data_IF_323789674654
#
_entry.id   IF_323789674654
#
_cell.length_a   1.000
_cell.length_b   1.000
_cell.length_c   1.000
_cell.angle_alpha   90.00
_cell.angle_beta   90.00
_cell.angle_gamma   90.00
#
_symmetry.space_group_name_H-M   'P 1'
#
loop_
_entity.id
_entity.type
_entity.pdbx_description
1 polymer ?
#
# COMPACT_ATOMS: atom_id res chain seq x y z
N UNK A 1 1.66 -77.63 -46.25
CA UNK A 1 0.01 -77.28 -46.81
C UNK A 1 -0.06 -75.84 -46.77
N UNK A 2 -0.18 -74.86 -47.12
CA UNK A 2 -1.08 -73.39 -47.32
C UNK A 2 -0.38 -72.59 -46.78
N UNK A 3 -0.75 -71.07 -46.70
CA UNK A 3 -0.67 -70.72 -47.88
C UNK A 3 -0.19 -68.71 -47.40
N UNK A 4 0.23 -68.78 -48.62
CA UNK A 4 1.14 -67.38 -48.69
C UNK A 4 -0.64 -66.42 -48.87
N UNK A 5 -0.46 -65.42 -48.59
CA UNK A 5 -0.82 -64.05 -48.30
C UNK A 5 0.12 -62.59 -48.15
N UNK A 6 0.78 -62.03 -48.96
CA UNK A 6 0.89 -60.64 -49.15
C UNK A 6 -0.07 -59.74 -48.80
N UNK A 7 -0.19 -58.21 -48.53
CA UNK A 7 -0.60 -57.35 -48.84
C UNK A 7 -0.55 -55.73 -48.17
N UNK A 8 0.00 -55.01 -47.75
CA UNK A 8 -0.47 -53.12 -48.19
C UNK A 8 -0.62 -52.94 -46.52
N UNK A 9 0.20 -52.11 -46.21
CA UNK A 9 0.01 -50.58 -45.91
C UNK A 9 -1.53 -50.10 -45.21
N UNK A 10 -1.47 -49.03 -44.24
CA UNK A 10 -1.69 -48.37 -43.86
C UNK A 10 -0.88 -47.86 -43.01
N UNK A 11 -0.59 -46.56 -43.37
CA UNK A 11 0.35 -46.14 -41.94
C UNK A 11 -0.82 -44.84 -41.18
N UNK A 12 -1.24 -44.71 -40.67
CA UNK A 12 -2.64 -43.55 -40.29
C UNK A 12 -1.60 -42.76 -38.62
N UNK A 13 -1.23 -41.74 -39.55
CA UNK A 13 -0.63 -40.26 -38.54
C UNK A 13 -1.48 -39.95 -37.84
N UNK A 14 -1.84 -40.33 -36.80
CA UNK A 14 -2.63 -39.41 -35.46
C UNK A 14 -2.34 -37.86 -35.77
N UNK A 15 -2.59 -36.84 -36.37
CA UNK A 15 -1.91 -35.32 -36.42
C UNK A 15 -2.39 -35.18 -34.97
N UNK A 16 -1.54 -34.17 -34.18
CA UNK A 16 -2.31 -33.03 -32.91
C UNK A 16 -3.44 -33.08 -33.08
N UNK A 17 -4.18 -32.66 -31.91
CA UNK A 17 -5.01 -32.23 -31.50
C UNK A 17 -5.10 -31.63 -29.89
N UNK A 18 -3.92 -31.21 -29.64
CA UNK A 18 -4.07 -30.35 -28.79
C UNK A 18 -3.98 -29.12 -28.90
N UNK A 19 -5.54 -28.97 -28.21
CA UNK A 19 -6.55 -27.73 -27.84
C UNK A 19 -5.79 -27.37 -26.78
N UNK A 20 -4.77 -26.29 -26.46
CA UNK A 20 -4.51 -25.80 -25.81
C UNK A 20 -5.71 -25.06 -25.21
N UNK A 21 -6.40 -25.71 -24.06
CA UNK A 21 -7.29 -24.21 -23.25
C UNK A 21 -6.24 -23.02 -22.78
N UNK A 22 -6.50 -21.91 -22.67
CA UNK A 22 -5.76 -21.29 -21.72
C UNK A 22 -5.47 -21.33 -20.97
N UNK A 23 -4.45 -22.07 -20.47
CA UNK A 23 -3.97 -21.92 -19.13
C UNK A 23 -4.30 -21.29 -18.06
N UNK A 24 -5.50 -21.09 -17.04
CA UNK A 24 -5.37 -20.34 -15.86
C UNK A 24 -4.10 -20.82 -15.17
N UNK A 25 -3.04 -19.65 -15.50
CA UNK A 25 -1.92 -19.72 -14.26
C UNK A 25 -2.39 -20.24 -12.53
N UNK A 26 -1.93 -21.41 -12.78
CA UNK A 26 -2.24 -21.83 -11.48
C UNK A 26 -1.13 -20.94 -9.96
N UNK A 27 -1.31 -20.01 -10.11
CA UNK A 27 -0.67 -18.94 -8.90
C UNK A 27 -0.50 -19.92 -7.66
N UNK A 28 0.28 -20.39 -7.60
CA UNK A 28 1.17 -20.68 -6.11
C UNK A 28 1.50 -19.25 -5.13
N UNK A 29 0.81 -19.60 -4.23
CA UNK A 29 1.45 -18.81 -3.24
C UNK A 29 2.95 -17.99 -2.88
N UNK A 30 3.75 -18.98 -3.47
CA UNK A 30 5.10 -18.30 -3.66
C UNK A 30 5.40 -17.48 -4.86
N UNK A 31 4.27 -17.68 -5.63
CA UNK A 31 4.77 -16.86 -6.84
C UNK A 31 4.44 -15.35 -6.84
N UNK A 32 3.56 -14.99 -5.68
CA UNK A 32 2.63 -13.43 -5.19
C UNK A 32 4.10 -12.81 -4.54
N UNK A 33 5.09 -12.34 -4.95
CA UNK A 33 6.32 -11.84 -4.09
C UNK A 33 5.60 -10.62 -4.48
N UNK A 34 5.11 -9.42 -4.66
CA UNK A 34 4.50 -8.76 -4.51
C UNK A 34 3.20 -8.73 -2.71
N UNK A 35 3.05 -9.60 -2.61
CA UNK A 35 1.92 -9.66 -1.26
C UNK A 35 2.66 -10.35 -0.45
N UNK A 36 3.71 -10.50 -0.21
CA UNK A 36 4.67 -10.97 0.67
C UNK A 36 4.60 -9.65 2.30
N UNK A 37 4.45 -9.80 3.34
CA UNK A 37 4.50 -9.04 4.61
C UNK A 37 5.69 -8.29 4.45
N UNK A 38 6.83 -8.96 4.25
CA UNK A 38 8.10 -8.13 4.04
C UNK A 38 8.84 -8.44 2.54
N UNK A 39 8.87 -7.26 2.42
CA UNK A 39 10.20 -7.06 0.82
C UNK A 39 8.97 -6.99 -0.15
N UNK A 40 7.32 -7.31 0.04
CA UNK A 40 6.66 -6.87 -0.97
C UNK A 40 5.93 -5.77 -0.87
N UNK A 41 4.79 -5.14 -1.97
CA UNK A 41 4.47 -4.20 -2.15
C UNK A 41 2.60 -4.06 -1.96
N UNK A 42 2.61 -3.66 -0.83
CA UNK A 42 1.26 -3.89 -0.68
C UNK A 42 1.16 -3.09 1.32
N UNK A 43 -0.34 -2.80 1.53
CA UNK A 43 -0.19 -2.29 2.50
C UNK A 43 0.26 -3.04 3.93
N UNK A 44 0.30 -4.31 4.07
CA UNK A 44 1.17 -5.14 4.91
C UNK A 44 2.57 -4.52 4.87
N UNK A 45 2.78 -4.71 3.98
CA UNK A 45 4.48 -4.45 3.79
C UNK A 45 4.77 -3.06 4.03
N UNK A 46 3.56 -1.77 3.90
CA UNK A 46 4.12 -0.62 4.55
C UNK A 46 3.65 -0.79 5.84
N UNK A 47 2.79 -1.27 6.70
CA UNK A 47 2.89 -1.70 8.34
C UNK A 47 4.52 -2.25 8.70
N UNK A 48 4.83 -3.52 8.07
CA UNK A 48 6.29 -3.79 8.09
C UNK A 48 7.00 -2.88 8.52
N UNK A 49 7.53 -1.85 7.48
CA UNK A 49 8.35 -1.07 7.15
C UNK A 49 7.79 0.05 8.84
N UNK A 50 7.11 0.12 9.02
CA UNK A 50 6.44 1.27 9.91
C UNK A 50 7.29 0.41 11.36
N UNK A 51 6.38 -1.16 11.51
CA UNK A 51 7.37 -1.13 12.91
C UNK A 51 8.19 -1.66 13.31
N UNK A 52 9.23 -1.92 11.68
CA UNK A 52 10.42 -1.91 11.81
C UNK A 52 11.15 -0.48 11.86
N UNK A 53 10.71 0.57 11.73
CA UNK A 53 11.09 1.82 12.02
C UNK A 53 11.01 2.25 13.60
N UNK A 54 9.37 1.77 14.10
CA UNK A 54 8.89 2.36 15.58
C UNK A 54 10.10 1.58 16.66
N UNK A 55 10.62 0.00 15.94
CA UNK A 55 11.39 -0.68 16.72
C UNK A 55 12.86 0.13 16.81
N UNK A 56 13.27 0.60 15.83
CA UNK A 56 14.87 1.37 15.68
C UNK A 56 14.88 2.79 16.25
N UNK A 57 13.11 3.54 16.42
CA UNK A 57 13.09 4.59 17.06
C UNK A 57 13.11 4.51 18.61
N UNK A 58 12.64 3.07 19.09
CA UNK A 58 12.48 2.67 20.67
C UNK A 58 13.99 2.20 20.89
N UNK A 59 14.99 1.81 20.19
CA UNK A 59 16.43 1.74 20.61
C UNK A 59 17.05 2.74 20.22
N UNK A 60 16.90 4.47 19.98
CA UNK A 60 17.65 5.06 19.95
C UNK A 60 17.99 5.62 18.55
N UNK A 61 17.81 4.40 17.31
CA UNK A 61 18.54 4.44 15.94
C UNK A 61 17.90 5.08 15.44
N UNK A 62 17.75 6.40 15.51
CA UNK A 62 16.90 7.25 14.64
C UNK A 62 17.29 7.53 12.99
N UNK A 63 18.23 7.06 12.65
CA UNK A 63 18.41 6.88 11.26
C UNK A 63 18.18 6.09 10.65
N UNK A 64 17.93 4.83 11.41
CA UNK A 64 17.48 3.53 10.85
C UNK A 64 15.92 3.49 10.60
N UNK A 65 15.24 3.78 12.07
CA UNK A 65 14.01 4.78 12.17
C UNK A 65 13.40 5.80 11.06
N UNK A 66 14.09 6.37 10.34
CA UNK A 66 14.04 7.62 9.65
C UNK A 66 14.12 7.01 8.11
N UNK A 67 14.65 5.91 8.23
CA UNK A 67 15.18 5.43 6.69
C UNK A 67 13.95 4.82 6.42
N UNK A 68 13.33 3.84 7.67
CA UNK A 68 12.22 2.93 7.47
C UNK A 68 10.64 3.86 7.19
N UNK A 69 10.58 4.87 8.34
CA UNK A 69 9.70 5.48 8.14
C UNK A 69 9.31 6.18 6.23
N UNK A 70 10.70 6.90 5.92
CA UNK A 70 10.42 7.19 4.38
C UNK A 70 10.26 5.86 3.37
N UNK A 71 10.64 4.78 3.42
CA UNK A 71 10.17 3.59 2.66
C UNK A 71 8.47 3.67 2.94
N UNK A 72 8.37 3.69 4.56
CA UNK A 72 6.91 3.41 4.39
C UNK A 72 6.01 4.52 3.45
N UNK A 73 6.60 6.16 3.86
CA UNK A 73 5.85 6.86 2.97
C UNK A 73 5.79 6.71 1.53
N UNK A 74 6.97 6.38 1.28
CA UNK A 74 7.40 6.71 -0.12
C UNK A 74 6.20 5.39 -1.02
N UNK A 75 6.00 4.31 -0.31
CA UNK A 75 5.06 2.92 -0.72
C UNK A 75 4.09 3.19 -0.57
N UNK A 76 3.56 4.02 0.54
CA UNK A 76 1.76 4.16 0.81
C UNK A 76 1.42 5.40 -0.29
N UNK A 77 2.56 6.22 -0.47
CA UNK A 77 2.26 7.39 -1.57
C UNK A 77 1.87 6.70 -3.25
N UNK A 78 3.14 5.67 -3.71
CA UNK A 78 2.91 4.90 -4.85
C UNK A 78 1.67 4.11 -4.61
N UNK A 79 1.38 3.12 -3.59
CA UNK A 79 -0.20 2.70 -3.56
C UNK A 79 -1.31 3.16 -3.54
N UNK A 80 -0.90 4.31 -3.01
CA UNK A 80 -2.27 5.27 -2.76
C UNK A 80 -2.48 5.70 -4.40
N UNK A 81 -1.63 6.24 -5.40
CA UNK A 81 -2.01 6.43 -6.80
C UNK A 81 -2.55 5.35 -8.04
N UNK A 82 -1.65 3.95 -7.73
CA UNK A 82 -1.68 3.28 -8.42
C UNK A 82 -3.16 2.19 -7.82
N UNK A 83 -3.88 2.17 -6.84
CA UNK A 83 -4.89 1.50 -6.50
C UNK A 83 -5.92 2.66 -7.52
N UNK A 84 -5.81 4.16 -6.98
CA UNK A 84 -7.28 5.13 -7.71
C UNK A 84 -6.81 4.88 -9.29
N UNK A 85 -5.81 4.40 -10.16
CA UNK A 85 -5.68 4.22 -11.20
C UNK A 85 -6.18 3.12 -11.67
N UNK A 86 -6.26 2.13 -11.13
CA UNK A 86 -6.97 0.23 -11.17
C UNK A 86 -8.47 0.88 -10.95
N UNK A 87 -8.98 1.22 -9.93
CA UNK A 87 -10.50 1.66 -9.87
C UNK A 87 -10.98 2.59 -11.16
N UNK A 88 -10.22 3.39 -11.84
CA UNK A 88 -10.64 4.55 -12.54
C UNK A 88 -10.83 3.13 -13.80
N UNK A 89 -9.44 2.36 -14.14
CA UNK A 89 -9.42 1.56 -15.26
C UNK A 89 -10.59 0.76 -15.56
N UNK A 90 -11.11 -0.36 -14.33
CA UNK A 90 -11.79 -1.21 -14.40
C UNK A 90 -13.22 -0.36 -14.27
N UNK A 91 -14.10 0.74 -13.78
CA UNK A 91 -15.00 1.40 -13.97
C UNK A 91 -16.07 0.89 -14.70
N UNK A 92 -17.19 0.26 -13.85
CA UNK A 92 -18.20 0.20 -15.57
C UNK A 92 -18.49 -0.91 -16.50
N UNK A 93 -16.91 -1.94 -15.54
CA UNK A 93 -16.36 -3.20 -16.52
C UNK A 93 -16.61 -4.34 -15.49
N UNK A 94 -15.98 -4.32 -14.38
CA UNK A 94 -16.05 -4.96 -12.99
C UNK A 94 -16.03 -4.90 -11.73
N UNK A 95 -17.01 -4.32 -11.23
CA UNK A 95 -17.50 -3.52 -9.92
C UNK A 95 -16.60 -4.19 -8.82
N UNK A 96 -15.90 -5.64 -8.75
CA UNK A 96 -15.30 -6.05 -7.61
C UNK A 96 -14.06 -5.46 -7.44
N UNK A 97 -13.20 -5.12 -8.84
CA UNK A 97 -11.95 -4.70 -9.07
C UNK A 97 -11.90 -3.72 -8.35
N UNK A 98 -12.72 -2.15 -8.60
CA UNK A 98 -12.81 -1.10 -7.68
C UNK A 98 -12.80 -1.04 -6.56
N UNK A 99 -13.83 -1.91 -6.13
CA UNK A 99 -14.35 -2.17 -4.79
C UNK A 99 -13.19 -2.62 -3.43
N UNK A 100 -12.13 -3.32 -4.37
CA UNK A 100 -11.01 -4.07 -3.27
C UNK A 100 -9.99 -3.10 -3.76
N UNK A 101 -9.98 -2.06 -4.83
CA UNK A 101 -9.18 -1.22 -5.04
C UNK A 101 -9.23 -0.18 -4.09
N UNK A 102 -10.16 0.43 -4.27
CA UNK A 102 -10.51 1.67 -3.24
C UNK A 102 -10.33 1.25 -1.71
N UNK A 103 -10.90 -0.29 -1.28
CA UNK A 103 -9.91 -0.63 0.02
C UNK A 103 -9.00 -0.71 0.30
N UNK A 104 -7.77 -0.89 -0.67
CA UNK A 104 -6.33 -1.08 -0.18
C UNK A 104 -5.75 0.86 -0.31
N UNK A 105 -6.86 1.59 -1.04
CA UNK A 105 -6.71 3.09 -1.21
C UNK A 105 -6.74 3.46 0.13
N UNK A 106 -7.78 3.30 0.47
CA UNK A 106 -8.20 3.77 1.80
C UNK A 106 -7.23 3.49 2.81
N UNK A 107 -6.87 1.97 2.84
CA UNK A 107 -5.71 1.10 4.06
C UNK A 107 -4.59 2.15 3.42
N UNK A 108 -3.90 2.33 2.55
CA UNK A 108 -2.87 2.72 2.00
C UNK A 108 -2.46 4.27 2.58
N UNK A 109 -3.75 5.53 2.43
CA UNK A 109 -4.20 6.63 2.83
C UNK A 109 -3.92 6.89 4.29
N UNK A 110 -4.45 6.02 5.16
CA UNK A 110 -4.73 5.85 6.67
C UNK A 110 -3.10 5.50 7.45
N UNK A 111 -2.26 4.43 6.47
CA UNK A 111 -0.76 4.47 7.02
C UNK A 111 0.27 5.48 6.38
N UNK A 112 -0.05 6.00 5.24
CA UNK A 112 0.56 7.62 4.84
C UNK A 112 0.49 8.75 6.01
N UNK A 113 -0.70 8.86 6.78
CA UNK A 113 -0.87 9.57 7.56
C UNK A 113 -0.67 8.98 8.93
N UNK A 114 -0.12 8.01 9.26
CA UNK A 114 0.31 7.34 10.50
C UNK A 114 2.13 7.98 10.05
N UNK A 115 2.19 7.37 9.16
CA UNK A 115 3.84 7.68 8.90
C UNK A 115 4.47 8.76 8.88
N UNK A 116 3.56 9.51 8.35
CA UNK A 116 3.95 11.30 8.58
C UNK A 116 3.87 12.12 10.33
N UNK A 117 3.12 11.32 11.01
CA UNK A 117 2.66 11.32 12.13
C UNK A 117 4.12 11.03 12.82
N UNK A 118 4.85 9.91 12.70
CA UNK A 118 6.01 9.53 13.26
C UNK A 118 7.20 10.27 12.86
N UNK A 119 7.25 10.34 11.26
CA UNK A 119 8.38 11.22 10.89
C UNK A 119 8.07 13.04 11.43
N UNK A 120 7.07 12.91 11.91
CA UNK A 120 7.08 14.71 12.22
C UNK A 120 7.62 14.35 14.24
N UNK A 121 6.97 13.27 14.91
CA UNK A 121 7.56 13.14 15.98
C UNK A 121 9.37 12.89 15.75
N UNK A 122 9.70 11.80 14.94
CA UNK A 122 11.07 11.85 14.92
C UNK A 122 11.88 13.28 14.48
N UNK A 123 11.67 13.70 13.50
CA UNK A 123 12.23 15.33 13.63
C UNK A 123 12.16 16.03 14.60
N UNK A 124 11.14 16.43 15.32
CA UNK A 124 11.06 17.15 16.64
C UNK A 124 12.34 16.42 17.63
N UNK A 125 12.16 14.91 17.51
CA UNK A 125 13.58 14.72 18.64
C UNK A 125 14.80 14.52 17.98
N UNK A 126 14.60 14.94 16.77
CA UNK A 126 16.11 15.75 16.27
C UNK A 126 16.56 17.01 16.00
N UNK A 127 15.84 17.89 17.12
CA UNK A 127 15.89 19.28 16.98
C UNK A 127 15.51 20.00 15.65
N UNK A 128 14.83 19.22 14.84
CA UNK A 128 14.35 19.65 13.60
C UNK A 128 13.18 20.13 13.65
N UNK A 129 12.01 20.89 14.39
CA UNK A 129 11.04 21.24 13.81
C UNK A 129 10.56 21.87 12.90
N UNK A 130 10.90 22.35 12.09
CA UNK A 130 10.62 22.62 10.93
C UNK A 130 10.38 22.06 9.52
N UNK A 131 11.38 20.91 9.88
CA UNK A 131 11.27 19.73 9.14
C UNK A 131 10.06 18.75 9.30
N UNK A 132 9.19 18.98 10.48
CA UNK A 132 7.94 18.31 10.94
C UNK A 132 6.57 18.59 10.16
N UNK A 133 6.98 20.10 9.88
CA UNK A 133 6.09 21.72 9.54
C UNK A 133 4.99 20.63 8.17
N UNK A 134 5.93 20.17 6.99
CA UNK A 134 5.50 20.05 6.09
C UNK A 134 4.81 18.17 5.88
N UNK A 135 5.38 17.72 6.72
CA UNK A 135 4.50 16.19 7.00
C UNK A 135 3.32 16.32 7.61
N UNK A 136 3.40 17.23 8.98
CA UNK A 136 2.30 17.46 9.99
C UNK A 136 1.20 18.10 8.94
N UNK A 137 1.04 19.47 8.20
CA UNK A 137 0.39 19.92 7.01
C UNK A 137 -0.17 18.91 6.21
N UNK A 138 0.86 18.22 5.67
CA UNK A 138 0.44 16.68 4.45
C UNK A 138 -0.75 15.85 5.11
N UNK A 139 -0.83 15.67 6.81
CA UNK A 139 -2.17 15.06 7.66
C UNK A 139 -3.09 15.49 8.00
N UNK A 140 -3.23 16.71 8.03
CA UNK A 140 -4.34 17.51 7.89
C UNK A 140 -4.62 17.53 6.43
N UNK A 141 -4.04 17.48 5.25
CA UNK A 141 -4.99 18.02 3.93
C UNK A 141 -5.02 16.03 3.85
N UNK A 142 -4.57 15.18 4.12
CA UNK A 142 -4.93 13.73 3.92
C UNK A 142 -6.33 13.20 4.81
N UNK A 143 -5.81 14.28 5.85
CA UNK A 143 -7.09 13.49 7.09
C UNK A 143 -7.56 14.47 7.42
N UNK A 144 -8.65 15.43 7.40
CA UNK A 144 -9.39 15.77 7.76
C UNK A 144 -9.35 16.49 9.40
N UNK A 145 -9.56 17.55 10.09
CA UNK A 145 -8.79 17.27 11.77
C UNK A 145 -10.04 17.04 12.37
N UNK A 146 -11.61 16.62 11.73
CA UNK A 146 -12.92 15.97 12.48
C UNK A 146 -11.88 14.37 12.77
N UNK A 147 -10.96 13.85 11.82
CA UNK A 147 -10.49 12.78 12.77
C UNK A 147 -9.20 12.68 13.30
N UNK A 148 -9.07 11.40 13.95
CA UNK A 148 -7.89 11.83 14.98
C UNK A 148 -6.58 11.82 14.47
N UNK A 149 -6.36 11.56 13.65
CA UNK A 149 -5.09 11.53 12.72
C UNK A 149 -4.75 13.22 12.43
N UNK A 150 -5.77 14.18 12.27
CA UNK A 150 -5.80 14.87 11.81
C UNK A 150 -5.85 15.89 12.57
N UNK A 151 -6.47 16.05 13.45
CA UNK A 151 -6.62 16.68 15.26
C UNK A 151 -5.25 16.33 15.73
N UNK A 152 -4.53 15.25 15.86
CA UNK A 152 -3.33 15.44 16.31
C UNK A 152 -2.17 16.04 15.67
N UNK A 153 -2.40 16.20 14.11
CA UNK A 153 -1.55 17.00 13.01
C UNK A 153 -1.77 18.64 13.42
N UNK A 154 -2.56 18.93 13.62
CA UNK A 154 -3.32 20.42 13.74
C UNK A 154 -2.73 20.74 15.38
N UNK A 155 -3.06 19.62 16.47
CA UNK A 155 -2.37 19.88 17.40
C UNK A 155 -0.74 20.53 17.61
N UNK A 156 0.06 19.32 16.74
CA UNK A 156 1.05 19.61 16.74
C UNK A 156 1.78 20.62 16.10
N UNK A 157 1.13 21.34 15.32
CA UNK A 157 1.38 22.49 14.76
C UNK A 157 1.27 23.41 15.99
N UNK A 158 0.47 23.61 16.66
CA UNK A 158 -0.16 24.68 17.46
C UNK A 158 1.10 24.11 18.33
N UNK A 159 1.22 23.37 19.22
CA UNK A 159 2.31 23.58 19.66
C UNK A 159 4.19 23.22 19.35
N UNK A 160 4.01 23.40 17.99
CA UNK A 160 5.06 24.15 17.54
C UNK A 160 4.91 25.55 17.05
N UNK A 161 4.15 26.27 17.50
CA UNK A 161 4.12 27.55 17.08
C UNK A 161 3.88 27.90 15.64
N UNK A 162 3.67 27.18 14.83
CA UNK A 162 3.03 27.08 13.30
C UNK A 162 2.29 28.23 13.31
N UNK A 163 0.65 27.53 14.06
CA UNK A 163 -0.43 28.34 13.83
C UNK A 163 -0.68 28.91 15.64
N UNK A 164 -1.84 29.76 15.49
CA UNK A 164 -1.70 29.94 17.24
C UNK A 164 -3.07 29.87 17.53
N UNK A 165 -4.18 29.35 16.33
CA UNK A 165 -5.97 29.20 16.42
C UNK A 165 -5.80 28.32 16.80
N UNK A 166 -6.65 28.04 17.62
CA UNK A 166 -7.39 26.19 18.71
C UNK A 166 -8.36 25.75 17.71
N UNK A 167 -8.02 25.11 17.22
CA UNK A 167 -9.37 23.88 16.59
C UNK A 167 -10.32 23.17 17.44
N UNK A 168 -11.37 23.93 17.29
CA UNK A 168 -12.23 23.48 18.52
C UNK A 168 -13.23 22.79 18.02
N UNK A 169 -13.20 21.74 17.03
CA UNK A 169 -13.47 20.46 16.72
C UNK A 169 -15.06 20.98 16.03
N UNK A 170 -15.59 19.88 15.60
CA UNK A 170 -17.24 20.29 15.29
C UNK A 170 -18.33 20.36 16.47
N UNK A 171 -17.72 20.34 17.39
CA UNK A 171 -18.61 20.38 18.74
C UNK A 171 -18.85 21.64 19.46
N UNK A 172 -18.22 23.23 18.62
CA UNK A 172 -18.49 23.56 19.07
C UNK A 172 -19.27 24.86 18.08
N UNK A 173 -19.74 24.22 17.14
CA UNK A 173 -21.15 24.88 16.58
C UNK A 173 -22.67 24.67 16.89
N UNK A 174 -23.05 24.01 18.31
CA UNK A 174 -24.02 23.98 19.16
C UNK A 174 -24.23 24.26 20.19
N UNK A 175 -23.19 25.72 20.38
CA UNK A 175 -23.45 26.12 21.48
C UNK A 175 -23.95 27.77 21.48
#
# INVERSE_FOLDING_TARGET
MGCRALLTTAALVATLGVTAAPGIAQTSAENRVLAQTQGGFNPAAVRSMLAAGDAAASRGDLAEARADYDKARKASKQLLAFYRDLSGAFRGLDARIPREMDTKGREALELLAETNLRLAALFRRQNQPEVAVPVLVEVVKLMTPAKPQGQKAYQSLLELGFVETEFRGASAVGQ
#
